data_IF_433950011831
#
_entry.id   IF_433950011831
#
_cell.length_a   1.000
_cell.length_b   1.000
_cell.length_c   1.000
_cell.angle_alpha   90.00
_cell.angle_beta   90.00
_cell.angle_gamma   90.00
#
_symmetry.space_group_name_H-M   'P 1'
#
loop_
_entity.id
_entity.type
_entity.pdbx_description
1 polymer ?
#
# COMPACT_ATOMS: atom_id res chain seq x y z
N UNK A 1 0.56 37.26 55.16
CA UNK A 1 -0.12 37.57 54.46
C UNK A 1 0.36 37.76 53.11
N UNK A 2 1.11 36.38 52.36
CA UNK A 2 1.33 36.89 50.91
C UNK A 2 1.05 35.46 50.47
N UNK A 3 0.36 35.47 49.84
CA UNK A 3 -0.43 33.77 49.04
C UNK A 3 0.77 33.25 47.80
N UNK A 4 1.17 32.45 47.99
CA UNK A 4 1.97 31.31 47.10
C UNK A 4 1.21 30.84 45.79
N UNK A 5 1.48 31.39 44.59
CA UNK A 5 0.63 30.81 43.73
C UNK A 5 1.52 29.27 42.97
N UNK A 6 0.89 28.30 43.26
CA UNK A 6 1.49 27.30 42.65
C UNK A 6 0.76 26.93 41.27
N UNK A 7 1.79 27.06 40.10
CA UNK A 7 1.23 26.96 38.85
C UNK A 7 1.39 25.54 38.39
N UNK A 8 0.98 24.68 38.55
CA UNK A 8 0.41 23.45 38.31
C UNK A 8 0.68 23.11 36.46
N UNK A 9 2.05 22.96 36.35
CA UNK A 9 1.93 23.10 34.32
C UNK A 9 1.04 21.97 34.14
N UNK A 10 0.28 21.65 33.03
CA UNK A 10 -0.52 20.23 32.79
C UNK A 10 0.38 19.85 31.29
N UNK A 11 1.19 18.71 32.07
CA UNK A 11 1.73 18.41 30.59
C UNK A 11 0.75 17.77 29.93
N UNK A 12 0.72 17.80 28.82
CA UNK A 12 -0.34 17.59 26.97
C UNK A 12 0.64 16.33 26.83
N UNK A 13 0.47 15.28 26.88
CA UNK A 13 1.15 14.21 26.30
C UNK A 13 0.23 13.93 25.07
N UNK A 14 0.92 14.72 23.81
CA UNK A 14 0.39 14.21 22.51
C UNK A 14 0.42 12.83 22.52
N UNK A 15 -0.84 12.20 22.06
CA UNK A 15 -1.00 11.21 21.60
C UNK A 15 -0.72 11.14 19.94
N UNK A 16 0.54 10.70 19.48
CA UNK A 16 1.36 10.88 18.03
C UNK A 16 0.43 9.55 17.80
N UNK A 17 -0.95 9.69 17.09
CA UNK A 17 -1.31 8.53 16.88
C UNK A 17 -0.38 7.91 15.54
N UNK A 18 0.23 7.05 15.61
CA UNK A 18 0.99 6.68 14.05
C UNK A 18 0.04 5.81 13.14
N UNK A 19 -0.59 6.91 12.21
CA UNK A 19 -1.74 6.34 11.51
C UNK A 19 -0.83 4.87 10.75
N UNK A 20 -0.47 3.97 11.42
CA UNK A 20 -0.22 3.04 10.18
C UNK A 20 -1.24 3.02 9.08
N UNK A 21 -0.74 3.39 7.77
CA UNK A 21 -1.81 2.79 6.64
C UNK A 21 -1.43 1.37 6.60
N UNK A 22 -2.22 0.92 6.73
CA UNK A 22 -2.46 -0.41 6.84
C UNK A 22 -2.32 -1.21 5.25
N UNK A 23 -1.16 -1.61 4.97
CA UNK A 23 -0.61 -1.84 3.77
C UNK A 23 -1.81 -3.61 3.16
N UNK A 24 -2.71 -3.39 2.19
CA UNK A 24 -3.92 -3.88 1.62
C UNK A 24 -2.94 -4.87 1.04
N UNK A 25 -3.36 -5.97 1.98
CA UNK A 25 -2.67 -7.19 1.08
C UNK A 25 -3.56 -7.97 0.35
N UNK A 26 -3.81 -7.90 -1.23
CA UNK A 26 -4.46 -8.80 -1.94
C UNK A 26 -3.89 -10.20 -2.30
N UNK A 27 -4.60 -11.41 -2.17
CA UNK A 27 -4.17 -12.10 -3.03
C UNK A 27 -4.63 -12.68 -4.32
N UNK A 28 -4.25 -12.77 -5.10
CA UNK A 28 -4.76 -13.13 -6.79
C UNK A 28 -4.71 -14.14 -7.12
N UNK A 29 -5.57 -15.43 -7.22
CA UNK A 29 -5.44 -16.56 -7.87
C UNK A 29 -5.51 -16.29 -9.38
N UNK A 30 -4.19 -17.28 -10.32
CA UNK A 30 -4.48 -17.17 -11.89
C UNK A 30 -5.38 -18.45 -11.94
N UNK A 31 -5.49 -18.50 -13.55
CA UNK A 31 -5.91 -20.27 -14.32
C UNK A 31 -4.87 -20.70 -14.24
N UNK A 32 -4.49 -22.06 -14.27
CA UNK A 32 -3.25 -23.27 -13.45
C UNK A 32 -2.69 -23.10 -12.32
N UNK A 33 -3.61 -22.82 -11.40
CA UNK A 33 -3.18 -22.67 -9.96
C UNK A 33 -2.13 -21.80 -9.32
N UNK A 34 -1.86 -20.78 -10.66
CA UNK A 34 -0.36 -19.97 -10.33
C UNK A 34 -1.27 -18.68 -9.30
N UNK A 35 -0.49 -18.41 -8.50
CA UNK A 35 -0.82 -17.47 -7.17
C UNK A 35 -0.08 -16.28 -7.58
N UNK A 36 -0.44 -14.68 -7.11
CA UNK A 36 0.90 -14.10 -6.74
C UNK A 36 0.05 -12.86 -5.20
N UNK A 37 0.82 -12.27 -4.55
CA UNK A 37 0.32 -11.44 -3.82
C UNK A 37 1.00 -10.17 -4.09
N UNK A 38 -0.22 -8.95 -4.27
CA UNK A 38 0.08 -7.56 -4.18
C UNK A 38 -0.19 -7.13 -2.55
N UNK A 39 0.92 -6.27 -1.96
CA UNK A 39 0.88 -5.77 -0.90
C UNK A 39 1.06 -4.26 -0.86
N UNK A 40 0.60 -2.99 -0.30
CA UNK A 40 1.33 -1.65 -0.07
C UNK A 40 0.05 -0.85 0.02
N UNK A 41 0.01 0.21 -0.88
CA UNK A 41 -0.57 1.73 -1.07
C UNK A 41 -1.50 1.74 -2.53
N UNK A 42 -2.45 2.65 -2.46
CA UNK A 42 -2.73 2.80 -3.71
C UNK A 42 -1.78 3.12 -5.06
N UNK A 43 -0.82 4.23 -4.22
CA UNK A 43 -0.06 4.43 -5.36
C UNK A 43 1.33 3.36 -5.45
N UNK A 44 1.70 2.87 -4.99
CA UNK A 44 2.93 2.07 -4.86
C UNK A 44 2.27 0.52 -4.33
N UNK A 45 2.84 -0.52 -5.10
CA UNK A 45 2.31 -1.98 -4.63
C UNK A 45 4.10 -2.71 -4.70
N UNK A 46 3.56 -3.73 -4.22
CA UNK A 46 4.54 -4.70 -3.97
C UNK A 46 4.29 -5.74 -4.41
N UNK A 47 4.27 -6.40 -5.76
CA UNK A 47 3.96 -7.66 -6.44
C UNK A 47 4.76 -9.02 -5.93
N UNK A 48 4.48 -9.76 -5.02
CA UNK A 48 5.36 -11.35 -4.57
C UNK A 48 4.76 -12.21 -5.46
N UNK A 49 5.81 -13.25 -6.45
CA UNK A 49 5.73 -14.20 -7.53
C UNK A 49 6.53 -14.67 -7.48
N UNK A 50 6.45 -16.38 -7.31
CA UNK A 50 7.25 -17.56 -7.09
C UNK A 50 8.94 -16.64 -6.16
N UNK A 51 8.42 -15.93 -4.69
CA UNK A 51 9.35 -15.37 -4.02
C UNK A 51 10.42 -14.78 -4.57
N UNK A 52 9.87 -14.08 -5.36
CA UNK A 52 10.67 -12.37 -5.99
C UNK A 52 9.64 -11.76 -5.83
N UNK A 53 10.02 -10.48 -5.71
CA UNK A 53 9.40 -9.43 -5.60
C UNK A 53 9.66 -8.13 -6.21
N UNK A 54 8.87 -7.59 -6.47
CA UNK A 54 8.74 -6.07 -7.54
C UNK A 54 8.10 -5.20 -7.17
N UNK A 55 8.28 -4.02 -6.99
CA UNK A 55 7.60 -2.97 -6.68
C UNK A 55 6.92 -2.13 -8.23
N UNK A 56 5.82 -2.26 -7.93
CA UNK A 56 5.33 -1.38 -9.16
C UNK A 56 4.59 -0.07 -8.51
N UNK A 57 4.48 0.87 -9.69
CA UNK A 57 4.30 2.00 -9.22
C UNK A 57 2.75 2.24 -9.87
N UNK A 58 1.66 3.27 -9.50
CA UNK A 58 0.88 3.58 -9.70
C UNK A 58 0.99 4.40 -11.21
N UNK A 59 0.26 3.98 -12.43
CA UNK A 59 0.56 4.57 -13.78
C UNK A 59 -1.29 5.25 -14.01
N UNK A 60 -1.28 5.90 -14.84
CA UNK A 60 -2.65 6.33 -15.63
C UNK A 60 -3.34 5.33 -15.94
N UNK A 61 -4.30 5.39 -16.02
CA UNK A 61 -5.66 4.62 -16.35
C UNK A 61 -6.78 4.98 -16.67
N UNK A 62 -7.60 4.00 -17.47
CA UNK A 62 -8.95 4.31 -17.15
C UNK A 62 -9.99 4.50 -16.00
N UNK A 63 -11.22 5.26 -16.10
CA UNK A 63 -11.75 5.14 -14.97
C UNK A 63 -12.30 3.12 -14.32
N UNK A 64 -12.74 3.21 -13.50
CA UNK A 64 -13.16 1.66 -13.51
C UNK A 64 -11.68 0.86 -13.00
N UNK A 65 -10.58 1.31 -13.82
CA UNK A 65 -9.27 0.52 -13.81
C UNK A 65 -8.02 0.58 -13.15
N UNK A 66 -7.12 0.29 -12.16
CA UNK A 66 -6.24 0.13 -11.37
C UNK A 66 -5.21 0.01 -12.45
N UNK A 67 -3.57 0.64 -12.87
CA UNK A 67 -2.56 0.32 -13.48
C UNK A 67 -1.28 -0.01 -12.89
N UNK A 68 -0.37 -0.69 -12.27
CA UNK A 68 1.22 -0.25 -11.79
C UNK A 68 2.11 -1.26 -12.70
N UNK A 69 2.77 -0.12 -12.86
CA UNK A 69 3.89 -0.56 -13.68
C UNK A 69 5.35 -0.40 -13.24
N UNK A 70 6.74 -1.70 -13.59
CA UNK A 70 7.55 -1.41 -12.96
C UNK A 70 8.45 -1.32 -14.06
N UNK A 71 8.84 0.21 -14.91
CA UNK A 71 9.74 -0.02 -15.74
C UNK A 71 11.02 -0.61 -15.60
N UNK A 72 11.37 -1.29 -14.83
CA UNK A 72 12.98 -1.68 -14.68
C UNK A 72 12.69 -3.14 -14.81
N UNK A 73 11.53 -4.34 -14.82
CA UNK A 73 11.31 -5.66 -14.76
C UNK A 73 10.27 -5.64 -15.82
N UNK A 74 9.81 -4.73 -16.25
CA UNK A 74 8.50 -4.92 -17.40
C UNK A 74 7.19 -5.66 -16.96
N UNK A 75 6.92 -5.99 -15.47
CA UNK A 75 5.98 -6.00 -14.57
C UNK A 75 5.02 -5.13 -15.01
N UNK A 76 3.69 -5.31 -15.74
CA UNK A 76 2.50 -3.96 -15.38
C UNK A 76 1.39 -4.69 -15.29
N UNK A 77 0.72 -4.74 -14.43
CA UNK A 77 -0.53 -4.87 -13.18
C UNK A 77 -1.46 -4.39 -13.59
N UNK A 78 -2.65 -4.80 -14.02
CA UNK A 78 -3.84 -3.85 -14.28
C UNK A 78 -5.14 -4.54 -13.42
N UNK A 79 -5.50 -3.95 -12.69
CA UNK A 79 -6.62 -4.35 -11.83
C UNK A 79 -7.86 -3.52 -12.18
N UNK A 80 -9.36 -4.30 -12.54
CA UNK A 80 -10.39 -4.24 -12.46
C UNK A 80 -11.07 -4.93 -11.72
N UNK A 81 -11.92 -3.95 -10.91
CA UNK A 81 -12.66 -4.32 -9.58
C UNK A 81 -11.73 -5.71 -8.95
N UNK A 82 -12.86 -6.95 -9.10
CA UNK A 82 -12.46 -8.36 -8.44
C UNK A 82 -11.46 -8.88 -9.32
N UNK A 83 -11.34 -8.90 -10.58
CA UNK A 83 -9.80 -9.31 -11.51
C UNK A 83 -8.80 -8.15 -11.70
N UNK A 84 -7.39 -9.18 -11.57
CA UNK A 84 -6.15 -9.00 -11.90
C UNK A 84 -5.49 -9.60 -13.30
N UNK A 85 -4.51 -8.68 -14.11
CA UNK A 85 -4.06 -9.41 -14.85
C UNK A 85 -2.80 -9.06 -15.17
N UNK A 86 -1.58 -9.79 -14.55
CA UNK A 86 -0.18 -9.48 -14.37
C UNK A 86 0.09 -9.83 -15.83
N UNK A 87 0.90 -8.81 -16.64
CA UNK A 87 1.84 -9.02 -17.66
C UNK A 87 3.16 -8.67 -17.36
N UNK A 88 4.25 -9.31 -18.44
CA UNK A 88 5.27 -9.10 -18.82
C UNK A 88 5.91 -8.93 -19.97
N UNK A 89 6.19 -7.40 -19.91
CA UNK A 89 6.34 -6.88 -21.50
C UNK A 89 7.65 -6.24 -21.45
#
# INVERSE_FOLDING_TARGET
MKRTLLLVSMMAAGFVSTAGASEAVSTWTCSESKQFNTTGTMEKIRLTWQSKTFELVRENSLPGSLRYKNTTSGHDLVVLGNKAMLFNI
#
